data_IF_131018546493
#
_entry.id   IF_131018546493
#
_cell.length_a   1.000
_cell.length_b   1.000
_cell.length_c   1.000
_cell.angle_alpha   90.00
_cell.angle_beta   90.00
_cell.angle_gamma   90.00
#
_symmetry.space_group_name_H-M   'P 1'
#
loop_
_entity.id
_entity.type
_entity.pdbx_description
1 polymer ?
#
# COMPACT_ATOMS: atom_id res chain seq x y z
N UNK A 1 -5.13 -6.56 -10.03
CA UNK A 1 -6.80 -7.47 -10.45
C UNK A 1 -7.09 -8.68 -9.35
N UNK A 2 -7.65 -7.81 -8.64
CA UNK A 2 -8.58 -8.57 -7.37
C UNK A 2 -9.39 -9.93 -7.76
N UNK A 3 -10.00 -9.92 -9.22
CA UNK A 3 -10.66 -11.03 -9.23
C UNK A 3 -9.61 -11.90 -9.77
N UNK A 4 -8.67 -12.13 -10.63
CA UNK A 4 -7.75 -13.18 -11.24
C UNK A 4 -7.09 -13.68 -10.16
N UNK A 5 -6.44 -12.55 -8.91
CA UNK A 5 -5.93 -12.90 -7.56
C UNK A 5 -6.60 -14.36 -6.91
N UNK A 6 -7.79 -13.81 -6.39
CA UNK A 6 -8.65 -14.95 -5.69
C UNK A 6 -9.31 -16.52 -7.04
N UNK A 7 -8.86 -16.20 -7.84
CA UNK A 7 -9.14 -17.53 -8.73
C UNK A 7 -7.92 -17.85 -8.41
N UNK A 8 -6.45 -16.81 -8.82
CA UNK A 8 -5.22 -18.03 -8.58
C UNK A 8 -5.03 -18.72 -7.06
N UNK A 9 -5.55 -17.77 -6.40
CA UNK A 9 -5.83 -18.83 -4.56
C UNK A 9 -6.32 -19.63 -4.62
N UNK A 10 -8.00 -19.77 -4.97
CA UNK A 10 -8.61 -20.68 -4.84
C UNK A 10 -8.56 -21.96 -5.80
N UNK A 11 -7.42 -21.99 -6.87
CA UNK A 11 -6.66 -22.87 -7.29
C UNK A 11 -5.48 -23.45 -6.94
N UNK A 12 -5.04 -23.06 -5.68
CA UNK A 12 -3.78 -23.34 -4.90
C UNK A 12 -2.30 -23.27 -5.60
N UNK A 13 -2.61 -22.46 -6.06
CA UNK A 13 -1.07 -21.95 -7.49
C UNK A 13 -0.45 -21.06 -6.58
N UNK A 14 -0.91 -20.17 -5.76
CA UNK A 14 -0.16 -19.39 -4.45
C UNK A 14 -0.79 -20.23 -3.35
N UNK A 15 0.18 -20.06 -2.73
CA UNK A 15 0.31 -20.46 -1.22
C UNK A 15 -0.44 -19.53 0.03
N UNK A 16 -0.40 -18.24 -0.67
CA UNK A 16 -1.32 -17.28 -0.07
C UNK A 16 -1.03 -16.20 -0.58
N UNK A 17 -1.99 -14.51 -0.02
CA UNK A 17 -1.59 -13.44 -0.19
C UNK A 17 -1.58 -12.37 0.73
N UNK A 18 -0.91 -11.24 1.22
CA UNK A 18 -1.48 -9.99 1.72
C UNK A 18 -1.85 -9.13 0.90
N UNK A 19 -2.62 -8.43 1.36
CA UNK A 19 -3.10 -7.15 0.45
C UNK A 19 -3.85 -6.11 1.64
N UNK A 20 -3.44 -5.28 1.68
CA UNK A 20 -3.70 -3.96 2.14
C UNK A 20 -4.43 -2.75 1.42
N UNK A 21 -4.22 -3.06 -0.04
CA UNK A 21 -5.10 -2.08 -0.54
C UNK A 21 -5.58 -3.19 -1.74
N UNK A 22 -7.18 -2.66 -2.47
CA UNK A 22 -7.97 -3.56 -3.47
C UNK A 22 -8.81 -2.59 -4.61
N UNK A 23 -8.60 -3.15 -5.57
CA UNK A 23 -9.79 -2.60 -6.84
C UNK A 23 -10.43 -3.23 -6.89
N UNK A 24 -12.14 -2.64 -6.89
CA UNK A 24 -12.12 -1.53 -6.19
C UNK A 24 -12.19 -1.66 -4.83
N UNK A 25 -11.94 0.11 -4.11
CA UNK A 25 -12.01 -0.18 -2.93
C UNK A 25 -12.84 0.70 -2.26
N UNK A 26 -14.02 0.43 -1.05
CA UNK A 26 -13.91 -0.58 -0.36
C UNK A 26 -14.36 -1.61 -1.43
N UNK A 27 -13.56 -3.10 -1.05
CA UNK A 27 -13.84 -4.43 -1.82
C UNK A 27 -15.44 -4.42 -1.41
N UNK A 28 -16.14 -4.47 -2.74
CA UNK A 28 -18.09 -5.12 -2.37
C UNK A 28 -17.51 -6.49 -1.88
N UNK A 29 -19.37 -5.85 -1.33
CA UNK A 29 -19.59 -7.70 -0.84
C UNK A 29 -20.15 -8.33 -1.81
N UNK A 30 -19.57 -9.89 -1.45
CA UNK A 30 -19.87 -10.74 -2.12
C UNK A 30 -18.49 -10.86 -3.37
N UNK A 31 -17.85 -10.16 -3.51
CA UNK A 31 -16.36 -10.30 -4.20
C UNK A 31 -15.36 -11.63 -3.63
N UNK A 32 -15.38 -12.73 -4.84
CA UNK A 32 -14.64 -13.81 -4.44
C UNK A 32 -13.50 -13.52 -3.69
N UNK A 33 -12.63 -12.08 -3.54
CA UNK A 33 -11.75 -12.48 -2.79
C UNK A 33 -12.30 -12.86 -0.94
N UNK A 34 -13.11 -12.19 -0.89
CA UNK A 34 -13.20 -12.29 0.64
C UNK A 34 -13.57 -14.20 1.21
N UNK A 35 -14.04 -15.06 0.32
CA UNK A 35 -14.11 -16.44 0.15
C UNK A 35 -12.83 -16.81 0.16
N UNK A 36 -11.56 -16.43 -0.62
CA UNK A 36 -10.47 -16.85 -1.10
C UNK A 36 -9.52 -17.57 0.21
N UNK A 37 -9.04 -19.11 -0.20
CA UNK A 37 -8.14 -19.08 0.98
C UNK A 37 -6.50 -18.56 0.93
N UNK A 38 -6.12 -18.53 2.35
CA UNK A 38 -5.07 -17.92 2.73
C UNK A 38 -4.79 -16.95 2.50
N UNK A 39 -5.73 -15.57 2.65
CA UNK A 39 -5.94 -14.38 2.53
C UNK A 39 -5.71 -13.78 3.64
N UNK A 40 -4.74 -12.58 3.74
CA UNK A 40 -4.76 -11.83 4.83
C UNK A 40 -4.97 -10.40 4.24
N UNK A 41 -6.26 -9.64 4.16
CA UNK A 41 -6.72 -8.66 4.20
C UNK A 41 -6.75 -7.38 5.13
N UNK A 42 -6.07 -6.35 4.78
CA UNK A 42 -6.00 -5.29 5.68
C UNK A 42 -6.49 -3.77 5.03
N UNK A 43 -7.37 -3.36 6.40
CA UNK A 43 -8.46 -2.12 5.26
C UNK A 43 -7.35 -0.55 5.21
N UNK A 44 -6.25 -0.69 4.07
CA UNK A 44 -5.33 0.17 3.95
C UNK A 44 -5.28 0.70 5.17
N UNK A 45 -4.32 0.03 5.76
CA UNK A 45 -4.02 0.71 7.05
C UNK A 45 -1.82 0.75 7.38
N UNK A 46 -1.63 0.15 6.26
CA UNK A 46 0.01 0.10 6.03
C UNK A 46 0.63 1.77 5.66
N UNK A 47 -0.09 2.50 5.81
CA UNK A 47 0.62 3.97 5.37
C UNK A 47 0.74 4.41 6.74
N UNK A 48 0.78 3.67 7.48
CA UNK A 48 1.26 4.02 9.36
C UNK A 48 0.30 5.10 9.98
N UNK A 49 -0.87 4.73 9.78
CA UNK A 49 -1.78 5.57 10.86
C UNK A 49 -1.78 4.95 12.31
N UNK A 50 -1.12 3.91 12.49
CA UNK A 50 -0.78 3.29 14.16
C UNK A 50 0.43 4.24 15.06
N UNK A 51 1.27 4.93 13.57
CA UNK A 51 2.30 5.81 14.15
C UNK A 51 2.61 7.33 13.23
N UNK A 52 0.92 7.69 13.71
CA UNK A 52 0.59 9.01 12.64
C UNK A 52 1.70 10.20 12.93
N UNK A 53 1.67 10.51 14.06
CA UNK A 53 3.18 11.14 14.62
C UNK A 53 4.75 11.14 13.82
N UNK A 54 5.08 9.77 14.12
CA UNK A 54 6.48 9.44 13.55
C UNK A 54 6.73 9.69 12.28
N UNK A 55 5.24 9.19 11.43
CA UNK A 55 5.28 9.31 9.98
C UNK A 55 4.98 10.68 9.18
N UNK A 56 4.36 11.85 10.31
CA UNK A 56 3.91 12.67 9.68
C UNK A 56 6.07 13.71 10.43
N UNK A 57 6.22 13.14 11.23
CA UNK A 57 7.67 13.95 11.31
C UNK A 57 8.46 13.32 10.40
N UNK A 58 8.82 12.10 9.74
CA UNK A 58 9.41 12.00 8.14
C UNK A 58 9.39 12.58 7.39
N UNK A 59 7.53 12.33 6.86
CA UNK A 59 7.42 13.32 5.68
C UNK A 59 8.12 14.84 6.16
N UNK A 60 7.93 15.34 7.41
CA UNK A 60 8.38 16.69 7.34
C UNK A 60 10.10 16.87 7.04
N UNK A 61 10.82 16.13 7.88
CA UNK A 61 12.03 16.30 7.33
C UNK A 61 12.48 15.69 6.14
N UNK A 62 11.76 14.86 5.02
CA UNK A 62 11.95 15.01 3.49
C UNK A 62 11.60 15.73 2.91
N UNK A 63 10.26 16.84 2.88
CA UNK A 63 10.09 17.81 2.38
C UNK A 63 11.09 19.03 3.18
N UNK A 64 11.29 19.28 3.85
CA UNK A 64 12.43 20.05 4.20
C UNK A 64 13.78 20.28 4.02
N UNK A 65 14.22 18.89 3.56
CA UNK A 65 15.62 18.24 3.34
C UNK A 65 15.39 18.52 1.37
N UNK A 66 14.18 18.49 0.82
CA UNK A 66 14.33 18.43 -0.76
C UNK A 66 13.82 20.17 -1.03
N UNK A 67 13.45 20.72 0.14
CA UNK A 67 13.17 21.87 -0.34
C UNK A 67 14.19 22.84 0.25
N UNK A 68 15.47 22.49 0.89
CA UNK A 68 16.95 23.21 0.90
C UNK A 68 17.29 22.46 -0.71
N UNK A 69 16.97 21.71 -0.79
CA UNK A 69 18.18 20.91 -2.17
C UNK A 69 17.66 21.52 -3.04
N UNK A 70 15.84 21.96 -3.61
CA UNK A 70 15.66 22.42 -4.46
C UNK A 70 16.36 23.64 -4.81
N UNK A 71 16.20 25.15 -3.87
CA UNK A 71 16.94 25.94 -3.52
C UNK A 71 18.34 25.79 -3.85
N UNK A 72 19.24 25.33 -3.56
CA UNK A 72 20.85 24.68 -3.82
C UNK A 72 20.93 24.34 -5.31
N UNK A 73 19.75 23.73 -6.07
CA UNK A 73 19.94 23.21 -7.60
C UNK A 73 20.08 21.91 -7.52
N UNK A 74 20.26 21.21 -6.27
CA UNK A 74 20.67 19.68 -6.14
C UNK A 74 19.57 18.90 -6.29
N UNK A 75 19.88 17.51 -6.57
CA UNK A 75 18.81 16.22 -6.64
C UNK A 75 18.05 16.00 -5.92
N UNK A 76 17.08 16.07 -6.12
CA UNK A 76 15.78 15.60 -4.96
C UNK A 76 15.98 14.17 -4.36
N UNK A 77 15.64 14.24 -3.34
CA UNK A 77 15.46 12.59 -2.57
C UNK A 77 13.86 12.04 -3.24
N UNK A 78 13.96 10.74 -3.00
CA UNK A 78 12.38 10.21 -2.94
C UNK A 78 12.00 10.39 -4.41
N UNK A 79 12.65 10.81 -5.63
CA UNK A 79 11.94 11.06 -6.53
C UNK A 79 11.67 9.94 -7.60
N UNK A 80 9.67 9.66 -7.22
CA UNK A 80 9.34 8.52 -8.38
C UNK A 80 9.15 9.45 -9.50
N UNK A 81 9.69 8.50 -10.28
CA UNK A 81 9.74 8.52 -12.20
C UNK A 81 8.51 7.89 -13.07
#
# INVERSE_FOLDING_TARGET
DCTALAEVLCSGRLLGAGLDVTDPEPLPPGHPLWEAPSLLLTPHTAGGYNHMEATLERIKAIFLDNLRRYVEGRTLRNQVR
#
